data_IF_606061162715
#
_entry.id   IF_606061162715
#
_cell.length_a   1.000
_cell.length_b   1.000
_cell.length_c   1.000
_cell.angle_alpha   90.00
_cell.angle_beta   90.00
_cell.angle_gamma   90.00
#
_symmetry.space_group_name_H-M   'P 1'
#
loop_
_entity.id
_entity.type
_entity.pdbx_description
1 polymer ?
#
# COMPACT_ATOMS: atom_id res chain seq x y z
N UNK A 1 10.43 -12.15 14.08
CA UNK A 1 10.33 -13.49 13.73
C UNK A 1 9.32 -14.19 13.33
N UNK A 2 7.76 -14.29 14.07
CA UNK A 2 7.04 -14.63 13.45
C UNK A 2 6.43 -14.74 11.63
N UNK A 3 6.59 -13.68 11.56
CA UNK A 3 6.57 -12.53 10.23
C UNK A 3 7.15 -12.99 9.06
N UNK A 4 8.04 -13.51 9.23
CA UNK A 4 9.13 -13.99 8.62
C UNK A 4 8.69 -15.91 8.41
N UNK A 5 8.84 -15.87 9.22
CA UNK A 5 8.57 -17.73 9.47
C UNK A 5 7.34 -18.08 8.54
N UNK A 6 6.13 -16.87 9.19
CA UNK A 6 4.68 -17.81 7.72
C UNK A 6 4.96 -17.03 6.40
N UNK A 7 5.86 -15.57 6.32
CA UNK A 7 6.30 -15.40 4.89
C UNK A 7 6.92 -16.65 4.30
N UNK A 8 7.75 -17.12 4.69
CA UNK A 8 8.51 -18.37 3.94
C UNK A 8 8.02 -19.76 3.98
N UNK A 9 6.43 -20.06 4.92
CA UNK A 9 5.64 -21.06 4.85
C UNK A 9 4.52 -20.83 3.68
N UNK A 10 4.33 -19.70 3.90
CA UNK A 10 2.52 -19.44 2.97
C UNK A 10 2.43 -18.51 1.62
N UNK A 11 3.96 -17.59 1.79
CA UNK A 11 4.06 -16.44 1.17
C UNK A 11 5.27 -16.15 0.27
N UNK A 12 5.56 -17.42 -0.46
CA UNK A 12 6.88 -17.47 -0.92
C UNK A 12 6.61 -17.99 -2.47
N UNK A 13 5.53 -17.02 -2.97
CA UNK A 13 5.54 -17.38 -4.60
C UNK A 13 6.30 -16.71 -5.55
N UNK A 14 6.41 -17.36 -6.48
CA UNK A 14 6.99 -16.75 -7.77
C UNK A 14 6.75 -16.56 -8.57
N UNK A 15 7.32 -15.22 -9.55
CA UNK A 15 6.76 -14.46 -10.83
C UNK A 15 6.67 -15.50 -11.95
N UNK A 16 7.56 -16.46 -12.19
CA UNK A 16 7.53 -17.39 -13.18
C UNK A 16 7.02 -18.25 -12.97
N UNK A 17 7.21 -18.82 -11.87
CA UNK A 17 6.09 -20.69 -12.05
C UNK A 17 4.75 -20.62 -11.18
N UNK A 18 4.55 -19.61 -10.69
CA UNK A 18 2.93 -19.20 -9.95
C UNK A 18 2.03 -18.85 -10.64
N UNK A 19 2.42 -18.14 -11.73
CA UNK A 19 1.37 -17.04 -12.21
C UNK A 19 1.36 -17.97 -13.79
N UNK A 20 0.37 -18.09 -14.31
CA UNK A 20 -0.23 -18.97 -15.27
C UNK A 20 -0.11 -18.07 -16.93
N UNK A 21 0.83 -17.83 -17.13
CA UNK A 21 1.18 -16.65 -17.87
C UNK A 21 0.98 -16.99 -19.55
N UNK A 22 1.03 -18.86 -19.72
CA UNK A 22 0.42 -19.02 -21.17
C UNK A 22 -1.38 -18.88 -20.90
N UNK A 23 -2.12 -18.31 -20.28
CA UNK A 23 -3.00 -18.14 -20.39
C UNK A 23 -3.78 -16.74 -20.54
N UNK A 24 -2.60 -15.78 -20.66
CA UNK A 24 -3.24 -14.29 -20.87
C UNK A 24 -4.04 -14.78 -22.35
N UNK A 25 -5.61 -14.18 -22.03
CA UNK A 25 -6.19 -13.39 -22.87
C UNK A 25 -6.26 -12.02 -23.34
N UNK A 26 -5.64 -12.06 -24.71
CA UNK A 26 -5.57 -11.03 -25.07
C UNK A 26 -6.74 -10.44 -25.93
N UNK A 27 -7.94 -10.69 -25.47
CA UNK A 27 -9.35 -10.35 -26.39
C UNK A 27 -9.70 -9.33 -25.43
N UNK A 28 -9.20 -9.42 -24.04
CA UNK A 28 -9.75 -8.69 -22.72
C UNK A 28 -9.07 -7.57 -22.70
N UNK A 29 -8.16 -6.82 -23.11
CA UNK A 29 -7.39 -5.81 -23.08
C UNK A 29 -8.23 -4.74 -23.34
N UNK A 30 -8.14 -4.07 -22.49
CA UNK A 30 -8.99 -2.48 -22.56
C UNK A 30 -7.79 -1.43 -22.47
N UNK A 31 -8.09 -0.28 -23.05
CA UNK A 31 -6.96 0.86 -22.21
C UNK A 31 -7.38 1.38 -20.38
N UNK A 32 -8.37 0.91 -20.13
CA UNK A 32 -8.96 1.08 -18.98
C UNK A 32 -7.90 0.49 -18.14
N UNK A 33 -8.22 -1.14 -18.25
CA UNK A 33 -7.56 -1.97 -17.31
C UNK A 33 -5.78 -1.82 -17.21
N UNK A 34 -5.42 -1.42 -18.82
CA UNK A 34 -3.73 -1.15 -18.80
C UNK A 34 -3.46 0.07 -17.72
N UNK A 35 -4.30 0.95 -17.96
CA UNK A 35 -3.95 2.48 -17.38
C UNK A 35 -4.40 1.60 -15.77
N UNK A 36 -5.27 1.05 -15.76
CA UNK A 36 -4.79 0.46 -14.01
C UNK A 36 -3.72 -0.23 -13.75
N UNK A 37 -3.54 -1.15 -14.17
CA UNK A 37 -2.67 -1.83 -13.52
C UNK A 37 -1.19 -1.33 -14.27
N UNK A 38 -0.83 -0.16 -15.06
CA UNK A 38 0.44 0.29 -15.10
C UNK A 38 0.50 1.39 -13.91
N UNK A 39 -0.83 2.10 -13.51
CA UNK A 39 -0.89 2.76 -11.90
C UNK A 39 -0.27 2.77 -11.18
N UNK A 40 -0.77 0.81 -10.54
CA UNK A 40 -0.53 0.31 -9.61
C UNK A 40 1.64 -0.38 -9.95
N UNK A 41 1.95 -0.86 -10.84
CA UNK A 41 2.75 -0.41 -11.24
C UNK A 41 3.88 0.09 -10.81
N UNK A 42 3.11 1.16 -11.43
CA UNK A 42 3.99 2.43 -11.13
C UNK A 42 4.25 3.22 -9.78
N UNK A 43 3.30 2.99 -9.24
CA UNK A 43 2.94 2.92 -7.67
C UNK A 43 4.19 2.36 -6.84
N UNK A 44 4.31 0.82 -7.47
CA UNK A 44 5.40 0.13 -6.43
C UNK A 44 6.45 0.83 -7.06
N UNK A 45 6.96 1.15 -8.12
CA UNK A 45 8.55 1.75 -8.81
C UNK A 45 8.95 2.91 -7.93
N UNK A 46 8.48 3.16 -6.69
CA UNK A 46 8.66 4.00 -6.05
C UNK A 46 9.53 3.19 -4.53
N UNK A 47 9.76 1.56 -4.71
CA UNK A 47 10.26 1.15 -3.93
C UNK A 47 11.64 1.07 -3.20
N UNK A 48 12.45 2.36 -3.82
CA UNK A 48 13.80 2.69 -3.44
C UNK A 48 13.54 3.69 -2.62
N UNK A 49 12.52 4.31 -2.93
CA UNK A 49 12.13 5.44 -1.92
C UNK A 49 11.86 4.96 -0.50
N UNK A 50 10.65 4.22 -0.56
CA UNK A 50 10.34 3.32 0.46
C UNK A 50 10.84 3.05 1.63
N UNK A 51 11.42 1.67 0.54
CA UNK A 51 12.83 0.97 1.42
C UNK A 51 13.74 1.93 2.38
N UNK A 52 14.58 2.73 1.86
CA UNK A 52 15.11 3.63 1.71
C UNK A 52 14.68 4.50 3.20
N UNK A 53 13.80 5.22 2.97
CA UNK A 53 13.33 5.84 4.28
C UNK A 53 12.92 5.02 5.32
N UNK A 54 12.66 4.01 5.28
CA UNK A 54 11.90 3.16 6.25
C UNK A 54 13.32 2.07 7.27
N UNK A 55 14.08 1.48 6.12
CA UNK A 55 14.93 1.21 6.57
C UNK A 55 16.21 2.29 7.33
N UNK A 56 16.17 3.17 6.95
CA UNK A 56 17.01 4.98 7.59
C UNK A 56 16.54 4.68 9.06
N UNK A 57 15.04 4.98 9.18
CA UNK A 57 14.27 5.13 10.30
C UNK A 57 14.32 3.79 11.45
N UNK A 58 14.36 2.98 11.05
CA UNK A 58 14.41 1.50 11.81
C UNK A 58 15.59 0.81 11.79
N UNK A 59 16.79 1.74 11.68
CA UNK A 59 17.86 0.55 11.43
C UNK A 59 18.55 0.19 12.79
N UNK A 60 17.94 1.20 13.95
CA UNK A 60 18.76 0.88 15.36
C UNK A 60 17.53 -0.22 16.20
N UNK A 61 16.11 -0.64 15.15
CA UNK A 61 15.10 -1.59 15.60
C UNK A 61 14.97 -2.75 15.26
N UNK A 62 15.68 -4.25 15.18
CA UNK A 62 16.04 -5.22 14.64
C UNK A 62 14.82 -5.47 14.71
N UNK A 63 13.55 -5.90 15.29
CA UNK A 63 12.46 -6.27 14.24
C UNK A 63 11.75 -5.79 13.21
N UNK A 64 11.83 -4.19 12.98
CA UNK A 64 11.13 -3.60 11.98
C UNK A 64 12.41 -3.03 10.93
N UNK A 65 13.58 -3.48 10.90
CA UNK A 65 14.47 -3.14 10.21
C UNK A 65 14.82 -4.57 9.15
N UNK A 66 14.29 -6.01 9.79
CA UNK A 66 14.12 -7.11 9.40
C UNK A 66 12.98 -7.47 8.95
N UNK A 67 11.90 -6.89 9.30
CA UNK A 67 10.42 -6.63 8.77
C UNK A 67 10.54 -6.07 7.12
N UNK A 68 11.36 -4.87 7.31
CA UNK A 68 11.38 -3.82 5.87
C UNK A 68 12.32 -4.83 5.03
N UNK A 69 13.08 -5.48 5.37
CA UNK A 69 13.93 -6.05 4.33
C UNK A 69 13.22 -6.97 3.54
N UNK A 70 12.16 -7.96 4.50
CA UNK A 70 11.97 -8.74 3.86
C UNK A 70 10.27 -8.34 2.99
N UNK A 71 9.54 -7.44 3.10
CA UNK A 71 8.98 -6.34 3.31
C UNK A 71 9.22 -5.34 1.69
N UNK A 72 10.11 -4.98 1.39
CA UNK A 72 11.00 -4.89 0.49
C UNK A 72 10.82 -5.47 -0.66
N UNK A 73 11.25 -6.96 -0.28
CA UNK A 73 11.62 -8.17 -1.26
C UNK A 73 10.13 -8.38 -2.15
N UNK A 74 9.06 -8.28 -1.18
CA UNK A 74 7.46 -8.54 -1.67
C UNK A 74 7.30 -7.47 -2.36
N UNK A 75 7.31 -6.00 -2.32
CA UNK A 75 7.03 -5.40 -2.69
C UNK A 75 8.04 -5.17 -4.10
N UNK A 76 8.89 -5.75 -4.01
CA UNK A 76 9.50 -5.87 -5.46
C UNK A 76 8.78 -6.60 -6.20
N UNK A 77 8.31 -7.44 -6.02
CA UNK A 77 7.76 -8.53 -6.82
C UNK A 77 6.38 -8.02 -6.90
N UNK A 78 5.57 -7.36 -6.05
CA UNK A 78 4.68 -6.55 -6.90
C UNK A 78 4.21 -5.79 -7.97
N UNK A 79 5.62 -4.70 -8.06
CA UNK A 79 5.98 -4.27 -9.31
C UNK A 79 6.19 -4.77 -10.90
N UNK A 80 6.81 -6.14 -10.07
CA UNK A 80 7.43 -6.87 -11.40
C UNK A 80 6.54 -7.67 -12.08
N UNK A 81 5.61 -8.02 -11.42
CA UNK A 81 4.40 -8.89 -11.68
C UNK A 81 3.12 -8.34 -12.72
N UNK A 82 3.02 -7.03 -12.36
CA UNK A 82 2.20 -6.05 -12.77
C UNK A 82 3.27 -5.65 -14.18
N UNK A 83 4.38 -5.26 -14.29
CA UNK A 83 5.32 -5.13 -15.16
C UNK A 83 5.17 -6.08 -16.29
N UNK A 84 5.42 -7.29 -15.93
CA UNK A 84 5.32 -8.61 -16.73
C UNK A 84 4.12 -8.69 -17.42
N UNK A 85 2.89 -8.43 -16.48
CA UNK A 85 1.38 -8.72 -17.18
C UNK A 85 1.39 -7.67 -18.24
N UNK A 86 1.42 -6.32 -18.18
CA UNK A 86 1.75 -5.18 -19.29
C UNK A 86 1.84 -5.40 -20.53
N UNK A 87 3.57 -6.37 -20.19
CA UNK A 87 4.38 -6.57 -21.30
C UNK A 87 3.81 -7.51 -21.89
N UNK A 88 3.31 -8.96 -21.02
CA UNK A 88 3.13 -10.35 -21.80
C UNK A 88 1.78 -10.20 -22.49
N UNK A 89 0.66 -9.12 -21.68
CA UNK A 89 -0.27 -9.18 -22.39
C UNK A 89 -0.84 -7.85 -23.39
N UNK A 90 0.93 -7.37 -24.47
CA UNK A 90 0.88 -6.65 -25.10
C UNK A 90 -0.42 -5.17 -24.86
N UNK A 91 -0.48 -4.83 -24.03
CA UNK A 91 -0.78 -3.67 -23.30
C UNK A 91 0.01 -2.37 -23.55
N UNK A 92 1.18 -3.11 -23.28
CA UNK A 92 2.17 -2.22 -23.28
C UNK A 92 3.73 -2.50 -23.76
N UNK A 93 4.12 -2.29 -24.63
CA UNK A 93 5.62 -2.56 -25.05
C UNK A 93 6.79 -2.17 -24.45
N UNK A 94 7.18 -2.30 -24.20
CA UNK A 94 9.00 -2.10 -23.17
C UNK A 94 9.49 -0.70 -23.55
N UNK A 95 9.31 -0.10 -24.89
CA UNK A 95 9.37 1.16 -25.03
C UNK A 95 8.41 2.28 -24.28
N UNK A 96 7.09 1.79 -24.74
CA UNK A 96 5.90 2.58 -23.57
C UNK A 96 6.83 2.37 -22.25
N UNK A 97 6.76 1.15 -21.83
CA UNK A 97 7.05 1.27 -20.21
C UNK A 97 8.19 1.98 -19.35
N UNK A 98 9.37 2.10 -20.58
CA UNK A 98 10.73 2.81 -20.21
C UNK A 98 9.98 4.48 -20.15
N UNK A 99 9.15 4.46 -20.96
CA UNK A 99 8.11 6.03 -20.48
C UNK A 99 8.13 6.24 -19.35
N UNK A 100 7.07 4.87 -18.53
CA UNK A 100 6.68 5.13 -17.67
C UNK A 100 7.63 5.09 -16.73
N UNK A 101 8.25 4.72 -16.76
CA UNK A 101 10.29 4.28 -15.63
C UNK A 101 10.56 5.97 -15.46
N UNK A 102 10.25 6.56 -16.91
CA UNK A 102 11.24 7.80 -16.78
C UNK A 102 10.31 8.62 -15.94
N UNK A 103 8.87 8.69 -16.24
CA UNK A 103 7.61 9.43 -15.24
C UNK A 103 8.20 9.72 -14.14
N UNK A 104 8.13 8.01 -13.76
CA UNK A 104 8.73 7.91 -11.96
C UNK A 104 9.45 8.42 -11.83
N UNK A 105 10.51 8.34 -12.17
CA UNK A 105 11.91 8.52 -11.60
C UNK A 105 12.53 9.63 -11.61
N UNK A 106 11.86 10.52 -12.45
CA UNK A 106 11.66 11.82 -12.21
C UNK A 106 11.21 12.32 -10.72
N UNK A 107 10.64 12.04 -10.16
CA UNK A 107 10.27 12.41 -8.98
C UNK A 107 10.85 11.16 -7.94
N UNK A 108 10.46 11.87 -6.70
CA UNK A 108 11.07 11.11 -5.56
C UNK A 108 9.75 11.05 -3.98
N UNK A 109 9.33 10.14 -3.70
CA UNK A 109 8.12 9.91 -3.12
C UNK A 109 8.62 10.66 -1.43
N UNK A 110 7.97 11.20 -0.47
CA UNK A 110 8.88 11.72 0.29
C UNK A 110 7.71 10.98 1.48
N UNK A 111 7.90 10.91 2.74
CA UNK A 111 7.28 10.36 3.48
C UNK A 111 6.38 11.13 4.44
N UNK A 112 5.36 11.06 4.84
CA UNK A 112 4.78 11.84 5.37
C UNK A 112 4.36 11.73 6.71
N UNK A 113 5.63 10.98 7.23
CA UNK A 113 5.74 10.68 9.05
C UNK A 113 6.92 10.92 9.07
N UNK A 114 7.52 11.19 10.20
CA UNK A 114 8.65 11.56 10.58
C UNK A 114 8.99 10.53 12.00
N UNK A 115 8.17 10.11 12.45
CA UNK A 115 7.98 8.67 13.60
C UNK A 115 7.90 7.17 12.99
N UNK A 116 8.26 6.16 13.55
CA UNK A 116 8.32 4.81 13.73
C UNK A 116 7.00 4.61 13.89
N UNK A 117 6.64 5.05 15.37
CA UNK A 117 4.70 5.04 15.08
C UNK A 117 4.13 5.71 14.05
N UNK A 118 4.32 6.58 13.62
CA UNK A 118 3.30 7.41 12.70
C UNK A 118 4.00 6.45 11.21
N UNK A 119 4.91 6.10 11.05
CA UNK A 119 5.32 5.06 9.84
C UNK A 119 4.26 3.75 9.88
N UNK A 120 3.87 3.11 11.90
CA UNK A 120 3.72 2.03 11.20
C UNK A 120 1.94 2.43 11.38
N UNK A 121 1.52 3.55 11.85
CA UNK A 121 0.25 4.27 11.34
C UNK A 121 -0.52 4.40 9.83
N UNK A 122 0.81 4.87 9.31
CA UNK A 122 0.63 5.31 7.85
C UNK A 122 0.89 3.90 6.96
N UNK A 123 1.39 2.75 7.18
CA UNK A 123 1.56 1.32 6.70
C UNK A 123 0.70 0.78 7.11
N UNK A 124 -0.12 1.17 7.88
CA UNK A 124 -1.18 -0.07 8.60
C UNK A 124 -2.76 0.53 7.55
N UNK A 125 -2.37 1.73 7.48
CA UNK A 125 -3.92 2.61 6.78
C UNK A 125 -3.18 2.31 4.90
N UNK A 126 -2.40 2.31 4.69
CA UNK A 126 -1.81 2.60 3.22
C UNK A 126 -1.98 0.57 2.63
N UNK A 127 -1.27 -0.02 3.59
CA UNK A 127 -1.64 -1.55 3.22
C UNK A 127 -2.52 -2.39 3.13
N UNK A 128 -3.50 -1.76 4.13
CA UNK A 128 -4.95 -1.90 4.27
C UNK A 128 -5.88 -1.18 3.39
N UNK A 129 -5.48 -0.20 2.42
CA UNK A 129 -5.83 0.25 1.09
C UNK A 129 -5.69 -0.40 0.11
N UNK A 130 -4.75 -0.89 -0.22
CA UNK A 130 -3.66 -1.31 -1.55
C UNK A 130 -4.24 -2.31 -1.15
N UNK A 131 -4.62 -3.39 -0.21
CA UNK A 131 -5.24 -4.87 -0.18
C UNK A 131 -6.76 -4.95 -0.54
N UNK A 132 -7.45 -3.94 -0.07
CA UNK A 132 -8.79 -3.64 -0.72
C UNK A 132 -8.93 -3.03 -2.23
N UNK A 133 -8.08 -2.75 -2.48
CA UNK A 133 -7.91 -2.25 -4.40
C UNK A 133 -7.41 -3.64 -4.73
N UNK A 134 -7.08 -4.57 -4.89
CA UNK A 134 -6.25 -5.71 -5.15
C UNK A 134 -7.29 -6.93 -4.68
N UNK A 135 -7.88 -6.99 -3.89
CA UNK A 135 -8.99 -7.62 -3.45
C UNK A 135 -10.14 -7.49 -4.86
N UNK A 136 -10.66 -6.00 -4.83
CA UNK A 136 -11.82 -5.40 -5.95
C UNK A 136 -11.56 -6.19 -7.26
N UNK A 137 -10.03 -5.48 -7.51
CA UNK A 137 -9.48 -6.24 -8.88
C UNK A 137 -9.35 -8.20 -8.58
N UNK A 138 -8.82 -8.56 -7.96
CA UNK A 138 -9.40 -9.81 -7.73
C UNK A 138 -10.57 -10.19 -7.89
N UNK A 139 -12.10 -10.05 -7.36
CA UNK A 139 -13.50 -10.27 -7.53
C UNK A 139 -13.80 -9.75 -8.81
N UNK A 140 -13.22 -8.84 -9.48
CA UNK A 140 -13.45 -8.58 -10.78
C UNK A 140 -13.10 -9.43 -11.68
N UNK A 141 -11.57 -9.77 -11.80
CA UNK A 141 -11.12 -10.94 -12.45
C UNK A 141 -11.43 -12.31 -12.34
N UNK A 142 -11.65 -12.71 -11.35
CA UNK A 142 -12.76 -13.62 -11.29
C UNK A 142 -14.22 -14.08 -11.84
N UNK A 143 -14.80 -13.06 -11.80
CA UNK A 143 -15.99 -12.57 -12.21
C UNK A 143 -16.04 -12.42 -14.30
N UNK A 144 -14.59 -12.28 -14.49
CA UNK A 144 -14.63 -12.33 -15.88
C UNK A 144 -13.85 -13.68 -16.48
N UNK A 145 -13.40 -14.18 -15.49
CA UNK A 145 -12.64 -15.78 -15.92
C UNK A 145 -11.56 -15.39 -16.02
N UNK A 146 -10.58 -14.23 -15.70
CA UNK A 146 -9.47 -13.80 -15.95
C UNK A 146 -8.32 -14.63 -15.01
N UNK A 147 -7.73 -15.83 -15.66
CA UNK A 147 -7.03 -16.65 -14.40
C UNK A 147 -5.53 -15.72 -14.11
N UNK A 148 -5.19 -15.15 -15.35
CA UNK A 148 -3.82 -14.89 -14.56
C UNK A 148 -3.96 -13.42 -14.03
N UNK A 149 -4.94 -12.81 -13.70
CA UNK A 149 -5.23 -11.56 -13.34
C UNK A 149 -5.84 -12.03 -11.64
N UNK A 150 -6.32 -12.89 -11.96
CA UNK A 150 -7.58 -13.48 -10.32
C UNK A 150 -5.55 -14.67 -9.84
N UNK A 151 -5.02 -15.25 -10.34
CA UNK A 151 -3.95 -15.24 -9.52
C UNK A 151 -3.10 -14.30 -8.74
N UNK A 152 -2.67 -13.33 -9.77
CA UNK A 152 -1.79 -11.84 -9.66
C UNK A 152 -2.30 -11.62 -8.26
N UNK A 153 -3.54 -10.87 -7.95
CA UNK A 153 -4.14 -10.02 -7.71
C UNK A 153 -4.49 -10.99 -6.18
N UNK A 154 -4.42 -12.32 -6.26
CA UNK A 154 -4.27 -13.19 -4.91
C UNK A 154 -3.15 -13.37 -4.36
N UNK A 155 -1.82 -13.76 -4.89
CA UNK A 155 -0.39 -13.79 -4.46
C UNK A 155 -0.36 -12.01 -3.79
N UNK A 156 -0.85 -11.07 -4.49
CA UNK A 156 0.25 -9.65 -3.97
C UNK A 156 -0.86 -9.09 -2.89
N UNK A 157 -2.24 -9.82 -2.66
CA UNK A 157 -3.56 -9.23 -1.90
C UNK A 157 -3.11 -10.19 -0.39
N UNK A 158 -2.26 -11.19 -0.61
CA UNK A 158 -1.98 -12.23 0.46
C UNK A 158 -0.79 -11.00 1.26
N UNK A 159 -0.01 -10.48 0.76
CA UNK A 159 1.24 -9.86 1.15
C UNK A 159 0.91 -8.95 1.82
N UNK A 160 -0.35 -7.84 0.77
CA UNK A 160 -0.76 -6.66 1.43
C UNK A 160 -1.39 -6.91 2.51
N UNK A 161 -2.33 -8.09 3.00
CA UNK A 161 -3.11 -8.00 3.96
C UNK A 161 -2.25 -8.33 5.30
N UNK A 162 -1.14 -9.17 5.05
CA UNK A 162 -0.07 -9.61 5.96
C UNK A 162 0.86 -8.40 6.36
N UNK A 163 1.41 -7.30 5.80
CA UNK A 163 2.08 -5.86 6.01
C UNK A 163 0.95 -5.55 6.68
N UNK A 164 -0.02 -4.83 6.50
CA UNK A 164 -1.18 -4.39 6.91
C UNK A 164 -1.11 -4.64 8.40
N UNK A 165 -1.58 -6.26 8.58
CA UNK A 165 -1.10 -7.26 9.73
C UNK A 165 -0.18 -6.81 10.90
N UNK A 166 1.02 -6.80 10.35
CA UNK A 166 2.29 -6.15 11.09
C UNK A 166 1.88 -4.93 11.25
N UNK A 167 1.76 -4.02 10.95
CA UNK A 167 1.97 -2.33 11.09
C UNK A 167 0.87 -2.44 12.32
N UNK A 168 0.03 -2.87 12.01
CA UNK A 168 -1.05 -3.27 13.67
C UNK A 168 -0.44 -3.66 14.88
N UNK A 169 0.07 -4.59 14.61
CA UNK A 169 1.08 -5.19 15.60
C UNK A 169 1.78 -4.26 16.27
N UNK A 170 2.68 -3.58 15.20
CA UNK A 170 3.37 -2.33 15.60
C UNK A 170 2.69 -1.26 16.48
N UNK A 171 1.85 -1.16 16.41
CA UNK A 171 0.92 0.06 16.55
C UNK A 171 0.38 -0.15 17.71
N UNK A 172 -0.03 -1.67 17.84
CA UNK A 172 -0.62 -2.50 19.09
C UNK A 172 1.11 -1.91 20.44
N UNK A 173 2.06 -2.86 20.03
CA UNK A 173 3.46 -2.47 21.12
C UNK A 173 3.33 -1.12 21.27
N UNK A 174 3.01 -0.03 20.38
CA UNK A 174 3.53 1.48 20.88
C UNK A 174 1.94 2.05 21.55
N UNK A 175 0.72 1.45 21.62
CA UNK A 175 -0.04 1.77 22.59
C UNK A 175 0.13 1.11 23.56
N UNK A 176 0.82 -0.34 24.22
CA UNK A 176 0.97 -0.62 25.26
C UNK A 176 1.89 0.05 26.11
N UNK A 177 2.98 0.79 25.18
CA UNK A 177 4.04 1.87 25.86
C UNK A 177 3.43 3.15 26.33
N UNK A 178 2.86 4.11 25.36
CA UNK A 178 1.92 4.74 25.27
C UNK A 178 0.98 5.45 24.53
N UNK A 179 0.01 4.98 25.07
CA UNK A 179 -1.35 5.02 24.49
C UNK A 179 -2.10 6.78 23.64
N UNK A 180 -1.71 7.59 24.58
CA UNK A 180 -2.03 8.54 23.92
C UNK A 180 -1.30 9.41 23.13
N UNK A 181 -0.24 9.16 23.27
CA UNK A 181 0.77 9.55 21.89
C UNK A 181 0.65 8.90 20.64
N UNK A 182 0.09 7.39 20.91
CA UNK A 182 -0.06 6.31 19.68
C UNK A 182 -1.12 6.95 19.26
N UNK A 183 -1.97 7.69 20.13
CA UNK A 183 -3.80 7.82 19.66
C UNK A 183 -3.43 9.09 18.37
N UNK A 184 -2.84 10.03 19.57
CA UNK A 184 -2.46 11.08 18.81
C UNK A 184 -1.82 11.09 17.49
N UNK A 185 -0.40 10.36 17.62
CA UNK A 185 0.14 9.91 16.22
C UNK A 185 -1.08 9.47 14.70
N UNK A 186 -1.62 8.56 15.15
CA UNK A 186 -2.93 7.74 14.66
C UNK A 186 -3.57 8.64 14.03
N UNK A 187 -4.30 9.86 14.62
CA UNK A 187 -5.14 10.59 14.41
C UNK A 187 -4.53 11.74 13.71
N UNK A 188 -3.24 12.28 13.55
CA UNK A 188 -2.51 13.30 12.69
C UNK A 188 -2.21 12.51 10.91
N UNK A 189 -1.76 11.18 11.47
CA UNK A 189 -1.49 10.36 10.35
C UNK A 189 -2.71 10.46 9.46
N UNK A 190 -3.91 9.91 10.21
CA UNK A 190 -5.40 9.94 9.31
C UNK A 190 -5.80 11.13 8.74
N UNK A 191 -5.47 12.01 9.83
CA UNK A 191 -5.93 13.18 8.75
C UNK A 191 -5.51 13.80 8.04
N UNK A 192 -4.18 13.71 7.82
CA UNK A 192 -3.49 13.91 6.73
C UNK A 192 -3.03 12.70 5.21
N UNK A 193 -3.59 11.49 5.23
CA UNK A 193 -3.74 9.99 4.67
C UNK A 193 -3.50 10.74 3.21
N UNK A 194 -2.64 10.04 2.68
CA UNK A 194 -2.85 9.91 1.17
C UNK A 194 -1.96 8.92 0.65
N UNK A 195 -2.67 8.75 -0.61
CA UNK A 195 -1.72 7.02 -0.93
C UNK A 195 -0.27 7.51 -1.48
N UNK A 196 0.38 6.93 -1.85
CA UNK A 196 2.27 7.02 -2.13
C UNK A 196 1.42 7.32 -3.51
N UNK A 197 1.17 7.00 -4.37
CA UNK A 197 0.58 7.89 -6.01
C UNK A 197 0.18 9.23 -6.03
N UNK A 198 -0.93 9.22 -5.04
CA UNK A 198 -1.50 10.87 -4.72
C UNK A 198 -0.24 11.80 -4.71
N UNK A 199 -0.44 12.64 -6.09
CA UNK A 199 0.49 13.86 -6.04
C UNK A 199 1.88 13.39 -6.46
N UNK A 200 2.34 12.06 -7.08
CA UNK A 200 3.40 11.67 -7.98
C UNK A 200 2.87 10.79 -9.18
N UNK A 201 1.74 10.56 -9.44
CA UNK A 201 1.06 10.16 -10.42
C UNK A 201 -0.01 10.75 -10.89
N UNK A 202 0.38 11.29 -12.52
CA UNK A 202 -0.60 12.10 -12.62
C UNK A 202 -2.02 11.59 -12.88
N UNK A 203 -3.47 12.00 -12.36
CA UNK A 203 -4.48 11.69 -12.41
C UNK A 203 -5.07 10.15 -11.88
N UNK A 204 -3.94 9.97 -11.40
CA UNK A 204 -3.85 8.88 -10.02
C UNK A 204 -5.43 8.48 -9.41
N UNK A 205 -6.04 8.99 -8.82
CA UNK A 205 -7.29 8.83 -8.82
C UNK A 205 -8.25 8.10 -9.72
N UNK A 206 -8.41 8.64 -11.00
CA UNK A 206 -9.22 8.89 -11.72
C UNK A 206 -8.73 7.32 -12.91
N UNK A 207 -7.04 7.41 -13.13
CA UNK A 207 -6.90 6.52 -13.66
C UNK A 207 -7.30 4.92 -13.03
N UNK A 208 -7.03 4.54 -11.55
CA UNK A 208 -7.64 3.91 -10.89
C UNK A 208 -9.22 3.51 -11.12
N UNK A 209 -9.89 4.56 -11.02
CA UNK A 209 -11.20 4.69 -10.75
C UNK A 209 -11.63 4.04 -12.09
N UNK A 210 -11.38 3.96 -13.35
CA UNK A 210 -11.65 3.99 -14.48
C UNK A 210 -11.36 2.57 -14.63
N UNK A 211 -10.40 2.52 -14.18
CA UNK A 211 -10.30 0.30 -14.25
C UNK A 211 -10.58 -0.25 -13.32
N UNK A 212 -11.53 0.40 -12.13
CA UNK A 212 -11.61 0.04 -11.45
C UNK A 212 -11.17 -0.40 -10.00
N UNK A 213 -10.18 0.00 -9.94
CA UNK A 213 -9.06 0.03 -8.65
C UNK A 213 -9.12 1.03 -7.93
N UNK A 214 -10.10 1.95 -7.71
CA UNK A 214 -10.18 2.95 -7.03
C UNK A 214 -11.04 2.73 -5.53
N UNK A 215 -10.66 3.56 -4.45
CA UNK A 215 -11.63 3.03 -3.65
C UNK A 215 -11.93 3.98 -2.83
N UNK A 216 -13.05 4.34 -2.89
CA UNK A 216 -14.16 5.30 -1.95
C UNK A 216 -13.90 6.11 -0.51
N UNK A 217 -13.80 7.11 -0.14
CA UNK A 217 -13.71 7.38 1.22
C UNK A 217 -14.78 6.71 2.34
N UNK A 218 -15.91 6.34 1.88
CA UNK A 218 -16.68 5.18 2.39
C UNK A 218 -15.65 3.64 2.66
N UNK A 219 -15.06 3.34 1.80
CA UNK A 219 -15.05 1.90 1.78
C UNK A 219 -13.51 1.94 2.31
N UNK A 220 -12.74 3.00 2.35
CA UNK A 220 -11.44 3.29 2.67
C UNK A 220 -11.62 3.06 4.68
N UNK A 221 -12.95 4.17 4.84
CA UNK A 221 -13.18 4.02 5.83
C UNK A 221 -13.90 2.71 7.15
N UNK A 222 -14.85 2.31 6.00
CA UNK A 222 -15.41 1.01 6.92
C UNK A 222 -15.07 -0.19 6.55
N UNK A 223 -13.71 -0.28 5.36
CA UNK A 223 -13.72 -1.29 5.63
C UNK A 223 -11.37 -1.58 6.01
N UNK A 224 -11.44 -0.37 5.96
CA UNK A 224 -9.78 -0.26 6.63
C UNK A 224 -9.50 0.45 8.07
N UNK A 225 -10.14 2.00 8.25
CA UNK A 225 -9.88 2.66 9.68
C UNK A 225 -10.58 1.95 10.49
N UNK A 226 -12.06 1.79 10.69
CA UNK A 226 -12.91 1.08 11.57
C UNK A 226 -12.44 -0.27 11.86
N UNK A 227 -11.87 -1.02 10.85
CA UNK A 227 -11.71 -2.49 11.22
C UNK A 227 -10.18 -2.21 12.14
N UNK A 228 -9.44 -1.16 11.61
CA UNK A 228 -7.95 -0.86 12.13
C UNK A 228 -8.22 -0.26 14.01
N UNK A 229 -9.15 0.57 14.08
CA UNK A 229 -9.51 1.20 15.06
C UNK A 229 -10.02 -0.03 16.14
N UNK A 230 -10.85 -0.91 15.81
CA UNK A 230 -11.63 -2.28 16.22
C UNK A 230 -10.24 -2.69 17.26
N UNK A 231 -9.48 -3.34 15.77
CA UNK A 231 -8.43 -4.04 16.47
C UNK A 231 -7.51 -3.45 17.57
N UNK A 232 -7.46 -2.40 17.76
CA UNK A 232 -6.26 -1.43 18.13
C UNK A 232 -7.26 -1.06 19.46
N UNK A 233 -8.54 -1.17 19.79
CA UNK A 233 -9.33 -0.97 20.91
C UNK A 233 -9.48 0.57 21.20
N UNK A 234 -8.91 1.44 20.36
CA UNK A 234 -9.58 3.01 20.02
C UNK A 234 -11.49 3.29 19.55
N UNK A 235 -11.28 3.95 20.53
CA UNK A 235 -12.95 4.27 20.51
C UNK A 235 -12.69 5.66 19.79
N UNK A 236 -14.09 5.73 19.19
CA UNK A 236 -14.26 6.98 18.22
C UNK A 236 -14.19 8.41 19.24
N UNK A 237 -14.92 8.25 20.43
CA UNK A 237 -13.98 9.42 21.08
C UNK A 237 -12.53 9.64 21.54
N UNK A 238 -11.89 8.75 21.55
CA UNK A 238 -10.80 9.27 21.75
C UNK A 238 -9.80 9.56 20.15
N UNK A 239 -10.46 8.67 19.05
CA UNK A 239 -9.90 9.46 17.74
C UNK A 239 -10.50 11.33 17.79
N UNK A 240 -11.43 11.29 17.92
CA UNK A 240 -12.35 12.58 17.88
C UNK A 240 -11.23 13.41 18.96
N UNK A 241 -11.28 13.44 20.20
CA UNK A 241 -10.43 14.05 21.18
C UNK A 241 -9.25 14.71 20.71
N UNK A 242 -8.33 13.40 20.19
CA UNK A 242 -6.88 13.84 19.75
C UNK A 242 -6.90 14.21 18.50
N UNK A 243 -7.95 14.35 17.16
CA UNK A 243 -8.05 14.96 15.92
C UNK A 243 -7.96 16.45 16.69
N UNK A 244 -8.87 17.13 17.28
CA UNK A 244 -9.32 17.89 17.76
C UNK A 244 -7.63 18.74 18.02
N UNK A 245 -6.90 17.84 19.18
CA UNK A 245 -5.95 18.56 20.05
C UNK A 245 -4.99 18.55 18.58
N UNK A 246 -5.22 17.82 17.84
CA UNK A 246 -3.86 17.72 16.17
C UNK A 246 -4.34 19.55 15.93
N UNK A 247 -5.31 19.70 15.46
CA UNK A 247 -5.87 20.86 14.90
C UNK A 247 -5.83 22.00 15.35
N UNK A 248 -6.47 22.07 16.77
CA UNK A 248 -5.92 23.63 18.01
C UNK A 248 -4.23 23.70 17.58
N UNK A 249 -3.72 22.35 17.69
CA UNK A 249 -1.91 22.55 17.68
C UNK A 249 -1.77 23.30 16.03
N UNK A 250 -1.93 23.21 15.44
CA UNK A 250 -1.92 23.01 13.96
C UNK A 250 -2.27 24.87 13.60
N UNK A 251 -3.68 25.10 14.30
CA UNK A 251 -3.57 26.39 14.04
C UNK A 251 -2.80 27.41 14.98
N UNK A 252 -2.70 26.72 16.27
CA UNK A 252 -1.46 27.54 17.07
C UNK A 252 0.07 28.03 16.36
N UNK A 253 0.82 26.89 15.60
CA UNK A 253 1.56 26.82 15.04
C UNK A 253 1.25 28.06 13.89
N UNK A 254 0.32 28.42 13.32
CA UNK A 254 0.31 28.75 12.55
C UNK A 254 0.14 30.65 12.67
N UNK A 255 -0.30 30.69 13.96
CA UNK A 255 -0.43 32.29 14.54
C UNK A 255 1.11 32.78 14.88
N UNK A 256 2.28 31.88 15.04
CA UNK A 256 3.11 31.94 16.06
C UNK A 256 4.48 32.08 14.93
N UNK A 257 3.74 31.99 13.33
CA UNK A 257 5.21 31.91 12.43
C UNK A 257 4.70 33.21 11.76
#
# INVERSE_FOLDING_TARGET
MEFSKVAERRRKWTLFDDIPWERIDTSRNTPERATCIETFCAEELYLPDYASHGSRMTRSVFGLGWFLARWSFEESRHGLVFREYLIRSGMRSEREFEMVEDTVFAKSWVPPFSTIRQMACYGALQEGATYLAYKAQKDKAEAECDDVLTAIFSVVGIDEAAHAGFYRKVIGIEMDDDRTATIADFAHVLANFKMPGDGLIAGYHERLKTGGGGISPRQFMGHVVLPTLRSLGISRSELKSAQAQDQMAAEAALLLS
#
